data_IF_623915308426
#
_entry.id   IF_623915308426
#
_cell.length_a   1.000
_cell.length_b   1.000
_cell.length_c   1.000
_cell.angle_alpha   90.00
_cell.angle_beta   90.00
_cell.angle_gamma   90.00
#
_symmetry.space_group_name_H-M   'P 1'
#
loop_
_entity.id
_entity.type
_entity.pdbx_description
1 polymer ?
#
# COMPACT_ATOMS: atom_id res chain seq x y z
N UNK A 1 -6.23 14.36 -10.82
CA UNK A 1 -5.75 14.06 -9.29
C UNK A 1 -7.29 14.63 -8.71
N UNK A 2 -7.99 13.65 -7.69
CA UNK A 2 -9.15 13.36 -7.35
C UNK A 2 -8.76 13.55 -5.95
N UNK A 3 -9.97 13.55 -4.99
CA UNK A 3 -10.20 13.54 -3.56
C UNK A 3 -10.73 12.17 -3.57
N UNK A 4 -9.64 11.40 -2.81
CA UNK A 4 -9.88 10.25 -2.24
C UNK A 4 -10.20 10.15 -1.03
N UNK A 5 -10.98 8.98 -0.29
CA UNK A 5 -11.28 8.83 1.03
C UNK A 5 -10.22 7.94 1.66
N UNK A 6 -9.24 7.75 1.98
CA UNK A 6 -8.36 6.46 2.75
C UNK A 6 -8.83 6.20 4.26
N UNK A 7 -9.38 4.74 4.41
CA UNK A 7 -9.43 4.39 5.70
C UNK A 7 -8.45 4.10 6.69
N UNK A 8 -6.93 3.76 5.53
CA UNK A 8 -6.24 3.66 6.69
C UNK A 8 -5.73 4.64 7.51
N UNK A 9 -5.64 4.04 8.53
CA UNK A 9 -4.77 5.10 9.81
C UNK A 9 -5.95 6.29 10.32
N UNK A 10 -7.60 5.55 9.73
CA UNK A 10 -8.53 6.58 10.79
C UNK A 10 -9.35 5.43 11.29
N UNK A 11 -9.87 5.98 12.66
CA UNK A 11 -10.97 5.06 13.21
C UNK A 11 -12.20 5.04 12.03
N UNK A 12 -11.91 4.41 11.14
CA UNK A 12 -13.32 4.33 10.31
C UNK A 12 -12.75 2.84 10.05
N UNK A 13 -14.57 2.06 10.26
CA UNK A 13 -14.92 0.67 10.28
C UNK A 13 -16.18 1.25 10.16
N UNK A 14 -16.91 0.06 8.94
CA UNK A 14 -18.50 -0.03 8.64
C UNK A 14 -18.90 -0.77 7.49
N UNK A 15 -19.74 -1.19 7.36
CA UNK A 15 -20.16 -1.90 6.01
C UNK A 15 -19.96 -1.16 4.56
N UNK A 16 -19.00 -1.68 3.00
CA UNK A 16 -18.66 -0.83 2.10
C UNK A 16 -19.65 0.07 1.70
N UNK A 17 -21.09 -0.27 2.08
CA UNK A 17 -22.06 1.40 1.77
C UNK A 17 -22.13 2.26 2.60
N UNK A 18 -21.74 1.86 4.00
CA UNK A 18 -21.82 2.69 4.67
C UNK A 18 -20.42 3.61 4.67
N UNK A 19 -19.31 3.36 3.89
CA UNK A 19 -17.94 4.09 3.80
C UNK A 19 -18.39 4.18 2.40
N UNK A 20 -19.18 3.92 1.43
CA UNK A 20 -19.50 4.81 0.21
C UNK A 20 -20.48 6.01 0.14
N UNK A 21 -21.59 5.98 1.59
CA UNK A 21 -22.43 6.99 1.80
C UNK A 21 -21.79 8.10 2.18
N UNK A 22 -20.38 8.23 3.40
CA UNK A 22 -19.55 8.68 3.65
C UNK A 22 -19.16 9.63 3.00
N UNK A 23 -18.00 8.50 1.85
CA UNK A 23 -17.50 9.20 1.03
C UNK A 23 -18.11 10.34 0.36
N UNK A 24 -19.49 9.92 -0.32
CA UNK A 24 -20.26 10.95 -1.09
C UNK A 24 -21.15 12.04 -0.38
N UNK A 25 -20.95 11.44 1.12
CA UNK A 25 -21.37 13.15 1.92
C UNK A 25 -20.44 13.86 1.68
N UNK A 26 -19.39 13.59 1.85
CA UNK A 26 -18.55 14.63 1.96
C UNK A 26 -17.37 14.75 0.87
N UNK A 27 -18.27 14.51 -0.58
CA UNK A 27 -17.84 14.44 -1.68
C UNK A 27 -16.28 14.50 -2.20
N UNK A 28 -15.97 13.13 -1.73
CA UNK A 28 -14.97 12.15 -2.04
C UNK A 28 -15.38 11.76 -3.71
N UNK A 29 -13.87 11.78 -4.54
CA UNK A 29 -14.34 11.54 -6.34
C UNK A 29 -14.05 9.73 -6.45
N UNK A 30 -13.34 9.20 -4.86
CA UNK A 30 -12.79 7.94 -4.86
C UNK A 30 -12.65 7.58 -2.82
N UNK A 31 -12.14 6.33 -2.88
CA UNK A 31 -12.12 5.51 -2.09
C UNK A 31 -11.14 4.63 -2.30
N UNK A 32 -10.40 4.28 -1.18
CA UNK A 32 -9.69 3.01 -1.02
C UNK A 32 -10.43 1.49 -0.68
N UNK A 33 -10.32 1.09 -1.37
CA UNK A 33 -10.64 -0.49 -1.36
C UNK A 33 -10.01 -1.92 -0.35
N UNK A 34 -10.78 -2.10 0.42
CA UNK A 34 -10.28 -3.44 1.01
C UNK A 34 -10.50 -4.69 -0.14
N UNK A 35 -9.10 -4.93 -0.53
CA UNK A 35 -8.98 -5.91 -1.67
C UNK A 35 -9.05 -7.60 -0.99
N UNK A 36 -9.05 -7.15 -0.01
CA UNK A 36 -9.49 -9.42 0.23
C UNK A 36 -10.95 -9.65 0.34
N UNK A 37 -11.66 -8.41 1.27
CA UNK A 37 -13.33 -8.25 1.37
C UNK A 37 -13.62 -8.17 -0.10
N UNK A 38 -12.79 -7.55 -1.01
CA UNK A 38 -13.32 -7.53 -2.27
C UNK A 38 -13.45 -9.22 -2.95
N UNK A 39 -11.84 -9.34 -3.04
CA UNK A 39 -11.86 -11.03 -3.43
C UNK A 39 -12.61 -12.00 -3.01
N UNK A 40 -13.31 -11.84 -1.91
CA UNK A 40 -14.19 -13.17 -1.28
C UNK A 40 -15.46 -12.71 -1.85
N UNK A 41 -15.98 -11.45 -2.06
CA UNK A 41 -17.31 -11.01 -2.37
C UNK A 41 -17.31 -11.44 -4.44
N UNK A 42 -16.44 -11.28 -4.54
CA UNK A 42 -16.19 -11.56 -6.26
C UNK A 42 -16.15 -13.22 -6.63
N UNK A 43 -15.18 -13.97 -5.49
CA UNK A 43 -15.42 -15.42 -5.41
C UNK A 43 -17.19 -15.97 -5.37
N UNK A 44 -17.64 -15.02 -4.19
CA UNK A 44 -19.21 -15.40 -4.02
C UNK A 44 -19.78 -15.61 -5.35
N UNK A 45 -20.08 -13.78 -5.46
CA UNK A 45 -20.76 -13.36 -6.36
C UNK A 45 -20.68 -12.89 -7.92
N UNK A 46 -18.96 -13.15 -8.42
CA UNK A 46 -18.83 -12.71 -9.54
C UNK A 46 -18.00 -11.35 -8.88
N UNK A 47 -17.02 -10.34 -10.03
CA UNK A 47 -16.46 -9.76 -9.97
C UNK A 47 -17.59 -8.11 -10.18
N UNK A 48 -17.94 -8.32 -11.06
CA UNK A 48 -19.72 -7.42 -11.44
C UNK A 48 -20.54 -7.22 -10.32
N UNK A 49 -20.69 -8.02 -9.56
CA UNK A 49 -21.56 -8.08 -8.61
C UNK A 49 -20.84 -7.18 -7.29
N UNK A 50 -19.24 -7.48 -6.89
CA UNK A 50 -18.14 -6.92 -6.00
C UNK A 50 -18.06 -5.19 -6.50
N UNK A 51 -17.97 -5.35 -7.53
CA UNK A 51 -17.98 -3.81 -8.10
C UNK A 51 -19.27 -2.97 -8.20
N UNK A 52 -20.33 -3.58 -8.28
CA UNK A 52 -21.70 -2.43 -8.23
C UNK A 52 -21.99 -1.64 -7.58
N UNK A 53 -21.42 -1.77 -6.04
CA UNK A 53 -21.97 -0.28 -5.12
C UNK A 53 -20.86 0.64 -5.80
N UNK A 54 -19.65 0.49 -5.78
CA UNK A 54 -19.08 1.79 -6.23
C UNK A 54 -19.03 2.20 -8.04
N UNK A 55 -19.33 1.47 -8.90
CA UNK A 55 -19.63 1.64 -10.00
C UNK A 55 -21.15 2.88 -9.66
N UNK A 56 -22.32 2.12 -9.41
CA UNK A 56 -23.79 2.79 -9.06
C UNK A 56 -23.14 4.45 -8.56
N UNK A 57 -22.15 4.23 -7.44
CA UNK A 57 -21.74 5.24 -6.55
C UNK A 57 -21.42 6.31 -7.73
N UNK A 58 -20.55 6.46 -8.68
CA UNK A 58 -19.38 6.88 -9.15
C UNK A 58 -18.36 6.61 -8.48
N UNK A 59 -17.61 6.24 -7.78
CA UNK A 59 -16.54 6.33 -6.87
C UNK A 59 -15.72 5.28 -7.54
N UNK A 60 -14.23 6.08 -7.42
CA UNK A 60 -13.13 5.51 -8.65
C UNK A 60 -12.82 4.76 -6.86
N UNK A 61 -12.48 3.12 -7.76
CA UNK A 61 -11.28 2.54 -6.72
C UNK A 61 -9.84 3.08 -6.67
N UNK A 62 -9.53 3.93 -5.50
CA UNK A 62 -8.19 4.99 -5.63
C UNK A 62 -6.65 3.88 -5.17
N UNK A 63 -6.52 2.92 -4.47
CA UNK A 63 -5.71 2.94 -3.91
C UNK A 63 -5.89 0.69 -3.45
N UNK A 64 -5.38 -0.11 -3.30
CA UNK A 64 -5.15 -1.30 -2.34
C UNK A 64 -4.22 -1.40 -1.36
N UNK A 65 -4.67 -1.47 -0.47
CA UNK A 65 -3.50 -1.69 0.92
C UNK A 65 -3.31 -3.24 0.38
N UNK A 66 -1.41 -3.81 0.12
CA UNK A 66 -1.29 -4.95 -0.41
C UNK A 66 -0.75 -5.52 1.22
N UNK A 67 -1.63 -7.28 1.75
CA UNK A 67 -1.23 -7.98 3.00
C UNK A 67 0.18 -8.43 2.77
N UNK A 68 1.12 -7.71 3.04
CA UNK A 68 2.30 -7.99 2.71
C UNK A 68 3.50 -7.19 3.98
N UNK A 69 3.88 -8.22 4.33
CA UNK A 69 5.08 -7.79 5.78
C UNK A 69 6.47 -8.06 4.63
N UNK A 70 7.00 -6.86 4.10
CA UNK A 70 8.35 -6.36 3.68
C UNK A 70 9.45 -6.62 4.18
N UNK A 71 9.42 -6.51 5.46
CA UNK A 71 10.41 -7.04 6.57
C UNK A 71 10.25 -8.25 7.28
N UNK A 72 9.55 -9.11 7.03
CA UNK A 72 9.15 -10.24 7.74
C UNK A 72 10.17 -11.40 7.46
N UNK A 73 9.88 -12.49 7.61
CA UNK A 73 10.61 -13.78 7.68
C UNK A 73 10.97 -14.24 5.72
N UNK A 74 11.41 -15.09 5.37
CA UNK A 74 10.96 -15.71 4.26
C UNK A 74 10.13 -16.78 4.19
N UNK A 75 9.43 -17.46 4.79
CA UNK A 75 8.19 -17.72 4.75
C UNK A 75 6.88 -17.45 4.81
N UNK A 76 6.97 -16.73 5.89
CA UNK A 76 5.89 -15.37 5.49
C UNK A 76 5.66 -14.78 4.34
N UNK A 77 6.88 -14.31 3.52
CA UNK A 77 7.06 -13.75 2.66
C UNK A 77 6.48 -14.38 1.55
N UNK A 78 7.42 -15.89 1.45
CA UNK A 78 6.80 -16.59 0.48
C UNK A 78 5.06 -17.06 0.46
N UNK A 79 4.89 -17.06 1.81
CA UNK A 79 3.42 -17.19 1.49
C UNK A 79 2.04 -16.06 1.13
N UNK A 80 3.00 -14.91 1.69
CA UNK A 80 1.82 -13.50 1.04
C UNK A 80 2.20 -13.64 -0.33
N UNK A 81 3.36 -13.26 -1.01
CA UNK A 81 3.29 -13.31 -2.48
C UNK A 81 2.77 -14.13 -3.42
N UNK A 82 2.72 -15.61 -2.90
CA UNK A 82 1.94 -16.04 -3.68
C UNK A 82 0.22 -15.97 -4.31
N UNK A 83 -0.28 -14.76 -3.14
CA UNK A 83 -1.67 -14.52 -3.76
C UNK A 83 -1.54 -13.06 -4.42
N UNK A 84 -0.56 -12.32 -4.10
CA UNK A 84 -0.84 -11.30 -5.40
C UNK A 84 -1.13 -10.89 -6.69
N UNK A 85 -0.40 -12.19 -7.37
CA UNK A 85 -1.29 -12.02 -8.65
C UNK A 85 -2.68 -11.86 -8.94
N UNK A 86 -3.67 -13.11 -7.52
CA UNK A 86 -4.75 -12.47 -7.89
C UNK A 86 -5.19 -11.34 -7.88
N UNK A 87 -4.66 -10.79 -6.49
CA UNK A 87 -4.72 -9.23 -5.73
C UNK A 87 -5.11 -8.18 -6.95
N UNK A 88 -3.68 -8.23 -7.66
CA UNK A 88 -3.59 -7.48 -8.94
C UNK A 88 -4.32 -7.81 -9.71
N UNK A 89 -5.00 -8.82 -10.22
CA UNK A 89 -5.92 -9.25 -11.03
C UNK A 89 -7.09 -8.65 -10.72
N UNK A 90 -7.29 -8.30 -9.29
CA UNK A 90 -8.79 -7.99 -8.95
C UNK A 90 -8.65 -6.25 -8.53
N UNK A 91 -7.76 -6.01 -8.56
CA UNK A 91 -7.49 -4.47 -8.75
C UNK A 91 -7.84 -3.84 -10.09
N UNK A 92 -7.24 -4.57 -11.05
CA UNK A 92 -7.07 -4.34 -12.27
C UNK A 92 -8.65 -4.55 -12.69
N UNK A 93 -9.76 -5.43 -12.61
CA UNK A 93 -11.06 -5.51 -12.60
C UNK A 93 -11.80 -4.57 -11.88
N UNK A 94 -11.27 -3.47 -11.28
CA UNK A 94 -11.67 -2.62 -10.57
C UNK A 94 -10.92 -1.09 -10.95
N UNK A 95 -10.14 -1.20 -11.74
CA UNK A 95 -9.62 0.17 -12.63
C UNK A 95 -8.72 0.40 -11.67
N UNK A 96 -8.55 -0.15 -10.27
CA UNK A 96 -7.45 0.45 -9.45
C UNK A 96 -5.81 0.16 -9.60
N UNK A 97 -5.27 1.33 -10.22
CA UNK A 97 -3.86 1.58 -10.78
C UNK A 97 -2.76 1.48 -9.95
N UNK A 98 -3.09 1.69 -8.57
CA UNK A 98 -2.28 1.83 -7.46
C UNK A 98 -2.60 0.76 -6.21
N UNK A 99 -1.81 0.53 -5.63
CA UNK A 99 -1.76 -0.35 -4.56
C UNK A 99 -0.59 0.29 -3.17
N UNK A 100 -0.84 -0.14 -2.20
CA UNK A 100 0.20 0.67 -1.19
C UNK A 100 1.28 -0.58 -0.13
N UNK A 101 1.89 -0.61 0.11
CA UNK A 101 2.86 -0.88 1.11
C UNK A 101 3.28 -0.40 2.27
N UNK A 102 3.89 -0.98 3.51
CA UNK A 102 4.30 0.46 4.52
C UNK A 102 6.18 -0.87 4.49
N UNK A 103 6.64 0.21 4.73
CA UNK A 103 8.05 -0.06 4.69
C UNK A 103 8.15 0.07 6.55
N UNK A 104 8.95 -0.82 7.33
CA UNK A 104 9.60 -1.14 8.29
C UNK A 104 10.44 -0.45 9.11
N UNK A 105 10.30 0.33 10.20
CA UNK A 105 11.71 1.35 10.21
C UNK A 105 12.44 0.71 10.94
N UNK A 106 12.60 -0.32 11.24
CA UNK A 106 14.32 -1.40 11.51
C UNK A 106 13.87 -2.89 12.03
N UNK A 107 14.91 -3.48 11.97
CA UNK A 107 15.25 -4.74 12.09
C UNK A 107 15.82 -5.45 13.92
N UNK A 108 15.64 -6.40 14.33
CA UNK A 108 16.61 -6.83 15.33
C UNK A 108 17.37 -8.15 14.98
N UNK A 109 17.63 -8.58 14.02
CA UNK A 109 18.41 -9.40 12.89
C UNK A 109 18.67 -8.99 11.99
N UNK A 110 18.97 -8.38 11.25
CA UNK A 110 18.98 -7.66 9.73
C UNK A 110 20.12 -6.51 10.25
N UNK A 111 21.35 -6.43 9.40
CA UNK A 111 21.96 -4.70 9.75
C UNK A 111 21.31 -4.15 8.08
N UNK A 112 21.78 -2.55 8.36
CA UNK A 112 21.03 -1.70 7.43
C UNK A 112 21.30 -2.60 5.98
N UNK A 113 22.38 -3.37 5.46
CA UNK A 113 22.69 -3.58 4.31
C UNK A 113 22.36 -4.76 3.67
N UNK A 114 22.30 -5.35 4.80
CA UNK A 114 21.40 -6.78 4.45
C UNK A 114 19.91 -7.04 4.50
N UNK A 115 18.68 -5.31 5.05
CA UNK A 115 17.48 -5.42 5.29
C UNK A 115 17.44 -4.33 3.83
N UNK A 116 18.12 -3.45 3.30
CA UNK A 116 18.24 -2.89 2.38
C UNK A 116 18.21 -3.80 0.89
N UNK A 117 19.03 -4.79 0.95
CA UNK A 117 19.04 -5.88 -0.50
C UNK A 117 17.40 -6.92 -0.37
N UNK A 118 17.05 -7.45 0.88
CA UNK A 118 16.38 -7.90 1.23
C UNK A 118 15.33 -7.23 1.05
N UNK A 119 14.79 -5.72 0.82
CA UNK A 119 13.44 -4.83 0.84
C UNK A 119 13.64 -4.99 -1.11
N UNK A 120 14.91 -4.73 -1.38
CA UNK A 120 15.10 -4.61 -2.38
C UNK A 120 14.74 -5.94 -3.84
N UNK A 121 15.42 -6.82 -2.92
CA UNK A 121 14.83 -8.09 -3.82
C UNK A 121 13.07 -8.32 -3.74
N UNK A 122 12.66 -8.01 -2.41
CA UNK A 122 11.02 -8.36 -2.56
C UNK A 122 10.36 -7.68 -3.28
N UNK A 123 10.71 -5.88 -3.32
CA UNK A 123 9.88 -4.70 -4.53
C UNK A 123 10.33 -5.32 -5.65
N UNK A 124 11.54 -5.65 -6.51
CA UNK A 124 11.20 -6.57 -7.79
C UNK A 124 10.63 -7.17 -7.85
N UNK A 125 10.23 -8.51 -7.22
CA UNK A 125 9.45 -9.21 -7.00
C UNK A 125 7.86 -8.81 -7.58
N UNK A 126 7.28 -8.05 -6.14
CA UNK A 126 6.49 -7.28 -6.59
C UNK A 126 5.97 -6.66 -7.40
N UNK A 127 7.28 -5.55 -8.16
CA UNK A 127 6.96 -4.91 -9.26
C UNK A 127 6.74 -5.89 -10.11
N UNK A 128 7.43 -6.54 -10.60
CA UNK A 128 7.34 -7.42 -11.94
C UNK A 128 5.86 -8.39 -11.88
N UNK A 129 5.57 -8.37 -11.00
CA UNK A 129 3.94 -8.85 -10.83
C UNK A 129 2.67 -7.75 -10.95
N UNK A 130 2.94 -7.07 -10.27
CA UNK A 130 2.46 -5.47 -10.12
C UNK A 130 2.00 -4.99 -12.12
N UNK A 131 3.19 -4.74 -12.72
CA UNK A 131 3.66 -4.41 -13.86
C UNK A 131 2.66 -4.94 -14.70
N UNK A 132 2.55 -6.36 -14.72
CA UNK A 132 1.82 -7.47 -15.74
C UNK A 132 0.21 -6.83 -15.40
N UNK A 133 -0.14 -5.69 -14.50
CA UNK A 133 -1.76 -5.49 -14.41
C UNK A 133 -1.93 -4.10 -14.66
N UNK A 134 -0.93 -3.46 -14.69
CA UNK A 134 -0.63 -1.92 -14.64
C UNK A 134 -0.73 -1.11 -13.47
N UNK A 135 -0.20 -1.55 -12.36
CA UNK A 135 -0.49 -1.12 -10.81
C UNK A 135 0.55 -1.10 -10.21
N UNK A 136 1.14 0.40 -10.29
CA UNK A 136 1.98 0.78 -9.60
C UNK A 136 1.70 0.34 -7.74
N UNK A 137 3.31 0.58 -7.53
CA UNK A 137 3.31 0.05 -5.86
C UNK A 137 3.63 1.20 -5.40
N UNK A 138 3.09 1.99 -4.40
CA UNK A 138 3.54 3.44 -3.28
C UNK A 138 3.92 2.51 -2.46
N UNK A 139 5.20 2.79 -1.90
CA UNK A 139 5.70 2.12 -0.59
C UNK A 139 5.76 3.79 0.37
N UNK A 140 4.96 3.45 1.78
CA UNK A 140 5.00 4.34 2.78
C UNK A 140 5.66 4.00 3.74
N UNK A 141 6.29 5.16 4.58
CA UNK A 141 7.08 4.49 5.71
C UNK A 141 6.79 4.57 6.91
N UNK A 142 7.63 4.72 8.34
CA UNK A 142 6.50 4.78 9.82
C UNK A 142 7.87 5.64 9.91
N UNK A 143 7.86 6.79 10.39
CA UNK A 143 8.66 7.88 10.36
C UNK A 143 8.79 8.09 12.27
N UNK A 144 7.85 7.64 12.91
CA UNK A 144 7.33 7.80 14.15
C UNK A 144 9.03 7.02 14.97
N UNK A 145 9.24 8.05 15.85
CA UNK A 145 10.55 7.30 16.60
C UNK A 145 10.42 5.87 17.97
N UNK A 146 9.00 6.34 18.09
CA UNK A 146 8.85 5.05 18.88
C UNK A 146 8.75 3.84 18.45
N UNK A 147 8.53 3.66 17.30
CA UNK A 147 8.38 2.26 16.60
C UNK A 147 9.92 1.90 16.25
N UNK A 148 11.02 2.97 16.42
CA UNK A 148 12.23 2.43 16.15
C UNK A 148 13.15 2.23 17.41
N UNK A 149 12.28 3.27 18.63
CA UNK A 149 13.28 3.15 20.35
C UNK A 149 13.68 1.78 20.15
N UNK A 150 13.33 0.84 20.34
CA UNK A 150 13.78 -0.83 20.56
C UNK A 150 14.24 -1.76 19.81
N UNK A 151 14.36 -1.37 18.26
CA UNK A 151 15.20 -1.82 17.51
C UNK A 151 16.80 -1.78 17.49
N UNK A 152 17.45 -2.70 17.15
CA UNK A 152 18.78 -2.83 17.44
C UNK A 152 19.36 -2.16 16.14
N UNK A 153 18.76 -2.34 15.10
CA UNK A 153 19.51 -1.76 14.11
C UNK A 153 17.87 -0.94 13.14
N UNK A 154 18.22 0.44 13.43
CA UNK A 154 17.30 1.11 12.32
C UNK A 154 17.73 1.21 10.86
N UNK A 155 16.60 1.29 10.21
CA UNK A 155 16.24 1.35 8.99
C UNK A 155 15.42 2.58 8.04
N UNK A 156 14.57 2.51 7.14
CA UNK A 156 14.08 3.41 6.13
C UNK A 156 13.27 4.22 7.03
N UNK A 157 13.33 5.46 7.51
CA UNK A 157 12.35 6.50 7.98
C UNK A 157 12.23 7.68 7.78
N UNK A 158 12.60 7.92 6.77
CA UNK A 158 12.41 9.42 5.94
C UNK A 158 12.47 9.22 4.49
N UNK A 159 12.15 10.08 4.09
CA UNK A 159 12.28 9.80 2.21
C UNK A 159 13.45 10.08 1.15
N UNK A 160 15.12 10.45 2.14
CA UNK A 160 16.02 10.48 1.59
C UNK A 160 16.27 8.94 1.21
N UNK A 161 16.29 8.10 2.50
CA UNK A 161 16.48 6.74 2.45
C UNK A 161 15.43 5.99 1.20
N UNK A 162 13.89 6.09 1.71
CA UNK A 162 13.16 5.90 0.89
C UNK A 162 13.45 6.38 -0.62
N UNK A 163 13.78 6.85 -1.34
CA UNK A 163 14.41 7.26 -2.89
C UNK A 163 15.52 6.73 -2.97
N UNK A 164 16.49 6.54 -2.22
CA UNK A 164 17.80 5.21 -1.78
C UNK A 164 17.05 4.12 -2.51
N UNK A 165 15.85 3.38 -1.70
CA UNK A 165 15.42 2.50 -1.97
C UNK A 165 14.32 1.98 -3.73
N UNK A 166 13.66 2.99 -3.61
CA UNK A 166 12.81 3.17 -4.63
C UNK A 166 13.71 3.39 -6.40
N UNK A 167 15.13 4.15 -6.39
CA UNK A 167 15.73 4.08 -7.48
C UNK A 167 16.69 2.97 -7.35
N UNK A 168 16.75 1.80 -6.67
CA UNK A 168 17.28 0.78 -6.85
C UNK A 168 16.16 -0.81 -7.21
N UNK A 169 14.90 -0.18 -6.80
CA UNK A 169 13.91 -1.20 -7.27
C UNK A 169 13.57 -1.17 -8.67
N UNK A 170 12.59 -2.03 -8.83
CA UNK A 170 11.55 -2.14 -10.37
C UNK A 170 10.82 -1.01 -10.44
N UNK A 171 10.89 -0.21 -11.55
CA UNK A 171 10.36 1.09 -12.13
C UNK A 171 8.72 1.27 -11.68
N UNK A 172 8.04 0.31 -11.44
CA UNK A 172 6.66 0.36 -11.20
C UNK A 172 6.09 0.55 -9.57
N UNK A 173 7.55 1.20 -8.83
CA UNK A 173 7.49 0.94 -7.43
C UNK A 173 7.89 2.40 -6.89
N UNK A 174 7.08 3.17 -6.42
CA UNK A 174 7.37 4.79 -5.59
C UNK A 174 7.26 5.30 -4.25
N UNK A 175 6.87 5.96 -4.25
CA UNK A 175 6.44 6.74 -3.06
C UNK A 175 5.27 6.82 -2.69
N UNK A 176 4.16 6.79 -1.25
CA UNK A 176 3.48 7.63 -1.13
C UNK A 176 3.96 8.47 -0.09
N UNK A 177 3.76 9.92 -0.88
CA UNK A 177 4.18 11.34 -0.02
C UNK A 177 3.15 11.90 0.94
N UNK A 178 3.19 12.04 2.49
CA UNK A 178 1.90 12.17 2.97
C UNK A 178 2.72 13.51 3.95
N UNK A 179 1.81 14.39 4.47
CA UNK A 179 2.33 15.71 5.39
C UNK A 179 2.72 15.26 6.31
N UNK A 180 2.42 14.16 7.04
CA UNK A 180 3.10 13.89 8.34
C UNK A 180 4.36 13.52 8.55
N UNK A 181 4.47 12.18 7.60
CA UNK A 181 5.55 11.55 7.40
C UNK A 181 7.03 12.58 7.19
N UNK A 182 6.75 13.06 6.11
CA UNK A 182 7.31 14.84 5.96
C UNK A 182 7.55 15.44 6.91
N UNK A 183 6.94 16.04 8.14
CA UNK A 183 7.25 16.88 9.10
C UNK A 183 7.94 15.78 9.97
N UNK A 184 7.83 14.19 10.29
CA UNK A 184 8.52 13.71 11.58
C UNK A 184 9.86 12.93 10.50
N UNK A 185 9.87 12.85 9.58
CA UNK A 185 10.90 12.93 8.99
C UNK A 185 12.23 13.69 8.77
N UNK A 186 11.84 14.77 9.11
CA UNK A 186 12.43 16.49 9.49
C UNK A 186 12.98 16.52 8.25
N UNK A 187 12.37 16.81 6.40
CA UNK A 187 12.03 17.07 5.67
C UNK A 187 11.65 18.77 5.46
N UNK A 188 12.00 19.57 4.80
CA UNK A 188 11.57 20.21 4.66
C UNK A 188 10.56 20.52 3.50
N UNK A 189 9.52 20.90 4.12
CA UNK A 189 8.36 21.16 3.02
C UNK A 189 8.19 22.65 2.36
N UNK A 190 9.58 23.03 2.42
CA UNK A 190 9.90 24.09 1.17
C UNK A 190 10.13 23.98 -0.11
N UNK A 191 8.18 24.05 -0.96
CA UNK A 191 8.26 23.84 -2.32
C UNK A 191 8.72 25.39 -3.21
#
# INVERSE_FOLDING_TARGET
MFRNLSTIGLPLSGRPSELIELALSFGFDGMDIDILDFCQQAEIYGVDHARRLMVSARLQASSVHLPITLGGDDATFATEIEQLPKLFEMAQATECTRATATIVPGSNEHSFKDFFELHRSRLDQIGNMASKHDVAIGLAIVPEAEYRADLSNQFIYNYEGLFGLISSSHESVGAVIDAWSLHLGGESTSI
#
